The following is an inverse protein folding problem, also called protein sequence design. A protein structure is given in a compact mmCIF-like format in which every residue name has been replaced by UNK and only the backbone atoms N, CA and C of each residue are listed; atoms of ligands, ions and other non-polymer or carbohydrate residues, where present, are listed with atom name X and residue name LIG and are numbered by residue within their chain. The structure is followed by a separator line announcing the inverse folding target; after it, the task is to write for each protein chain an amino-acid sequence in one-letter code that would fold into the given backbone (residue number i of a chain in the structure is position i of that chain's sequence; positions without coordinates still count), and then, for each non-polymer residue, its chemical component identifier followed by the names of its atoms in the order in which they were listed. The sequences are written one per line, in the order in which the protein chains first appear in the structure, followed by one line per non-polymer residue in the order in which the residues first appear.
data_IF_910684360219
#
_entry.id   IF_910684360219
#
_cell.length_a   1.000
_cell.length_b   1.000
_cell.length_c   1.000
_cell.angle_alpha   90.00
_cell.angle_beta   90.00
_cell.angle_gamma   90.00
#
_symmetry.space_group_name_H-M   'P 1'
#
loop_
_entity.id
_entity.type
_entity.pdbx_description
1 polymer ?
#
# COMPACT_ATOMS: atom_id res chain seq x y z
N UNK A 1 20.56 17.34 -1.05
CA UNK A 1 19.87 16.40 0.47
C UNK A 1 19.08 15.48 0.08
N UNK A 2 19.73 14.08 0.17
CA UNK A 2 18.85 13.23 0.23
C UNK A 2 19.07 12.25 1.47
N UNK A 3 19.97 12.39 2.41
CA UNK A 3 20.00 11.69 3.54
C UNK A 3 19.64 11.11 4.90
N UNK A 4 18.13 11.80 4.58
CA UNK A 4 17.67 11.59 5.98
C UNK A 4 15.99 10.87 5.63
N UNK A 5 15.77 9.79 5.09
CA UNK A 5 14.82 9.54 4.22
C UNK A 5 14.17 7.82 5.02
N UNK A 6 15.81 7.26 5.23
CA UNK A 6 15.17 6.05 5.92
C UNK A 6 16.33 5.93 6.99
N UNK A 7 15.56 6.74 8.02
CA UNK A 7 16.15 6.19 9.76
C UNK A 7 16.37 5.03 9.97
N UNK A 8 17.51 4.68 10.18
CA UNK A 8 17.62 3.14 10.24
C UNK A 8 17.01 2.62 11.79
N UNK A 9 15.66 2.16 12.05
CA UNK A 9 14.90 1.77 13.37
C UNK A 9 15.19 0.30 13.31
N UNK A 10 15.31 0.32 15.03
CA UNK A 10 16.22 -0.99 15.41
C UNK A 10 14.69 -1.87 16.10
N UNK A 11 14.61 -2.53 16.96
CA UNK A 11 13.48 -3.53 17.17
C UNK A 11 12.74 -2.58 17.86
N UNK A 12 13.43 -2.03 19.12
CA UNK A 12 13.10 -0.97 20.06
C UNK A 12 12.12 0.24 19.60
N UNK A 13 12.81 0.76 18.83
CA UNK A 13 12.20 1.63 17.54
C UNK A 13 10.99 1.26 17.32
N UNK A 14 10.74 0.25 16.54
CA UNK A 14 9.63 -0.28 16.36
C UNK A 14 8.43 -0.21 16.92
N UNK A 15 8.84 -0.88 18.62
CA UNK A 15 7.52 -1.17 19.15
C UNK A 15 7.43 -0.15 19.66
N UNK A 16 8.83 0.80 20.17
CA UNK A 16 7.83 1.91 20.89
C UNK A 16 6.92 2.87 20.46
N UNK A 17 7.05 2.48 19.25
CA UNK A 17 5.66 3.60 17.79
C UNK A 17 4.98 2.83 17.99
N UNK A 18 4.53 1.12 19.03
CA UNK A 18 3.25 0.47 18.64
C UNK A 18 2.26 0.82 20.04
N UNK A 19 0.48 1.75 19.27
CA UNK A 19 0.27 2.18 20.27
C UNK A 19 -0.75 0.61 20.60
N UNK A 20 -1.14 -0.22 21.52
CA UNK A 20 -1.83 -1.58 21.28
C UNK A 20 -3.56 -0.93 21.65
N UNK A 21 -3.73 0.19 21.53
CA UNK A 21 -5.01 0.52 22.07
C UNK A 21 -5.48 1.85 21.38
N UNK A 22 -5.16 1.79 19.64
CA UNK A 22 -5.17 2.98 18.88
C UNK A 22 -7.11 2.37 18.67
N UNK A 23 -7.95 3.31 18.99
CA UNK A 23 -9.17 2.66 19.47
C UNK A 23 -9.80 2.99 17.84
N UNK A 24 -9.49 3.57 16.61
CA UNK A 24 -9.70 3.75 15.24
C UNK A 24 -9.06 3.22 14.49
N UNK A 25 -9.23 1.66 13.92
CA UNK A 25 -8.06 1.39 13.23
C UNK A 25 -7.76 2.21 11.43
N UNK A 26 -6.87 2.89 11.56
CA UNK A 26 -6.54 3.20 10.20
C UNK A 26 -6.84 2.49 8.61
N UNK A 27 -7.32 3.34 8.10
CA UNK A 27 -7.29 1.98 7.07
C UNK A 27 -6.69 2.86 5.47
N UNK A 28 -5.99 1.96 4.95
CA UNK A 28 -5.99 2.21 3.32
C UNK A 28 -7.42 1.66 2.34
N UNK A 29 -7.69 3.20 1.54
CA UNK A 29 -8.68 2.68 0.61
C UNK A 29 -7.98 2.65 -0.67
N UNK A 30 -8.63 2.43 -1.89
CA UNK A 30 -8.50 1.94 -3.03
C UNK A 30 -8.98 3.16 -3.94
N UNK A 31 -9.62 4.23 -3.39
CA UNK A 31 -10.28 5.41 -4.27
C UNK A 31 -11.75 4.44 -5.22
N UNK A 32 -11.58 2.99 -5.33
CA UNK A 32 -12.89 2.47 -5.57
C UNK A 32 -13.90 2.13 -4.97
N UNK A 33 -15.01 2.68 -4.72
CA UNK A 33 -15.73 2.43 -3.72
C UNK A 33 -16.63 1.09 -3.70
N UNK A 34 -16.49 0.39 -4.58
CA UNK A 34 -17.57 -0.99 -4.42
C UNK A 34 -15.91 -2.09 -4.07
N UNK A 35 -14.69 -1.42 -4.34
CA UNK A 35 -13.66 -2.69 -3.62
C UNK A 35 -13.57 -2.02 -2.00
N UNK A 36 -13.55 -0.59 -1.77
CA UNK A 36 -13.75 -0.27 -0.54
C UNK A 36 -15.05 -0.68 0.15
N UNK A 37 -16.25 -0.78 -0.45
CA UNK A 37 -17.30 -1.38 0.41
C UNK A 37 -17.07 -2.83 0.38
N UNK A 38 -16.89 -3.53 -0.41
CA UNK A 38 -15.90 -4.75 -0.18
C UNK A 38 -15.32 -5.48 1.16
N UNK A 39 -14.55 -4.22 1.19
CA UNK A 39 -13.36 -4.38 2.53
C UNK A 39 -13.66 -3.65 3.40
N UNK A 40 -14.87 -2.93 3.74
CA UNK A 40 -15.65 -2.47 4.70
C UNK A 40 -14.65 -1.06 5.09
N UNK A 41 -14.33 -0.83 3.98
CA UNK A 41 -13.97 0.43 4.15
C UNK A 41 -12.36 0.61 4.15
N UNK A 42 -11.61 -0.58 3.23
CA UNK A 42 -10.46 -0.16 3.08
C UNK A 42 -9.72 -1.39 3.68
N UNK A 43 -8.33 -1.50 3.61
CA UNK A 43 -7.46 -2.55 4.23
C UNK A 43 -7.09 -1.60 5.47
N UNK A 44 -6.96 -2.79 6.39
CA UNK A 44 -5.97 -2.13 7.66
C UNK A 44 -5.09 -1.92 8.09
N UNK A 45 -4.63 -0.81 8.42
CA UNK A 45 -2.90 -0.32 8.15
C UNK A 45 -2.43 -1.39 9.90
N UNK A 46 -1.21 -1.12 9.97
CA UNK A 46 -0.54 -2.03 11.26
C UNK A 46 -0.84 -3.59 11.39
N UNK A 47 -1.52 -4.40 10.23
CA UNK A 47 -2.04 -5.41 9.77
C UNK A 47 -1.64 -5.92 8.74
N UNK A 48 -1.42 -7.65 8.83
CA UNK A 48 -0.96 -8.44 7.42
C UNK A 48 -2.50 -8.17 6.71
N UNK A 49 -2.61 -8.59 5.90
CA UNK A 49 -3.79 -8.93 4.50
C UNK A 49 -2.82 -9.40 3.56
N UNK A 50 -3.83 -10.82 3.51
CA UNK A 50 -3.63 -11.73 2.35
C UNK A 50 -4.34 -11.56 1.09
N UNK A 51 -4.34 -11.90 0.12
CA UNK A 51 -5.23 -12.24 -0.96
C UNK A 51 -4.32 -13.39 -1.83
N UNK A 52 -5.55 -14.16 -1.81
CA UNK A 52 -5.35 -15.49 -2.72
C UNK A 52 -6.31 -15.65 -3.57
N UNK A 53 -5.96 -16.66 -4.52
CA UNK A 53 -6.66 -17.06 -5.59
C UNK A 53 -5.73 -17.45 -6.94
N UNK A 54 -6.80 -18.43 -7.74
CA UNK A 54 -6.23 -18.69 -9.24
C UNK A 54 -5.37 -18.02 -10.10
N UNK A 55 -4.57 -18.47 -10.90
CA UNK A 55 -3.87 -18.07 -11.96
C UNK A 55 -5.20 -16.54 -13.28
N UNK A 56 -4.65 -15.31 -13.05
CA UNK A 56 -5.58 -14.36 -13.77
C UNK A 56 -6.64 -14.48 -12.97
N UNK A 57 -6.70 -14.12 -11.60
CA UNK A 57 -7.64 -13.80 -10.75
C UNK A 57 -7.87 -12.29 -10.43
N UNK A 58 -7.12 -11.67 -10.57
CA UNK A 58 -6.86 -10.36 -10.70
C UNK A 58 -5.51 -9.58 -9.51
N UNK A 59 -5.20 -10.58 -8.79
CA UNK A 59 -4.15 -10.80 -7.25
C UNK A 59 -3.12 -9.50 -7.39
N UNK A 60 -2.37 -9.33 -8.73
CA UNK A 60 -1.53 -8.43 -9.33
C UNK A 60 -2.06 -6.84 -9.48
N UNK A 61 -3.07 -7.69 -10.09
CA UNK A 61 -4.15 -6.07 -10.34
C UNK A 61 -4.52 -5.54 -8.99
N UNK A 62 -4.85 -5.89 -8.62
CA UNK A 62 -5.48 -5.52 -7.30
C UNK A 62 -4.28 -5.25 -5.88
N UNK A 63 -2.84 -5.63 -6.22
CA UNK A 63 -1.90 -4.85 -5.79
C UNK A 63 -0.82 -3.55 -6.06
N UNK A 64 -1.21 -3.84 -7.54
CA UNK A 64 -0.79 -2.26 -8.29
C UNK A 64 -2.19 -1.48 -8.36
N UNK A 65 -2.80 -1.55 -7.88
CA UNK A 65 -4.49 -0.46 -7.80
C UNK A 65 -4.09 0.05 -6.54
N UNK A 66 -4.13 -0.88 -5.42
CA UNK A 66 -3.13 -0.28 -4.07
C UNK A 66 -1.63 0.55 -4.15
N UNK A 67 -1.52 0.35 -4.97
CA UNK A 67 0.24 0.87 -5.19
C UNK A 67 -0.04 2.52 -5.54
N UNK A 68 -0.78 2.23 -6.68
CA UNK A 68 -1.67 3.40 -7.41
C UNK A 68 -2.19 4.62 -6.51
N UNK A 69 -3.00 3.97 -5.90
CA UNK A 69 -4.03 5.11 -4.77
C UNK A 69 -2.92 5.72 -4.04
N UNK A 70 -2.05 4.87 -3.70
CA UNK A 70 -1.23 5.50 -2.61
C UNK A 70 -0.15 6.37 -2.90
N UNK A 71 0.70 6.34 -4.08
CA UNK A 71 1.38 7.13 -4.96
C UNK A 71 0.49 8.33 -5.05
N UNK A 72 -0.72 8.09 -6.05
CA UNK A 72 -1.70 9.54 -6.18
C UNK A 72 -1.56 10.42 -4.65
N UNK A 73 -2.09 9.65 -3.90
CA UNK A 73 -2.72 10.59 -2.66
C UNK A 73 -2.35 10.56 -1.62
N UNK A 74 -0.50 10.37 -1.55
CA UNK A 74 0.49 10.65 -0.51
C UNK A 74 1.52 11.00 -1.05
N UNK A 75 2.12 10.74 -2.03
CA UNK A 75 3.08 11.13 -2.51
C UNK A 75 3.21 12.37 -3.70
N UNK A 76 2.40 12.96 -3.91
CA UNK A 76 1.90 14.32 -4.37
C UNK A 76 2.25 15.01 -3.41
N UNK A 77 1.25 14.90 -2.35
CA UNK A 77 1.36 16.04 -1.14
C UNK A 77 2.12 15.72 -0.12
N UNK A 78 2.72 14.32 0.16
CA UNK A 78 3.76 14.32 1.55
C UNK A 78 5.67 13.59 0.80
N UNK A 79 6.32 13.53 1.29
CA UNK A 79 7.36 12.80 0.46
C UNK A 79 7.47 11.55 2.02
N UNK A 80 6.76 11.51 3.17
CA UNK A 80 6.83 10.90 4.26
C UNK A 80 6.42 9.70 4.07
N UNK A 81 6.11 8.87 2.76
CA UNK A 81 5.32 7.35 2.37
C UNK A 81 6.19 7.09 1.60
N UNK A 82 6.41 5.45 1.61
CA UNK A 82 7.29 4.71 0.83
C UNK A 82 6.34 3.79 0.26
N UNK A 83 6.29 3.51 -0.61
CA UNK A 83 5.69 1.89 -1.24
C UNK A 83 6.78 0.75 -1.38
N UNK A 84 7.25 -0.09 -1.17
CA UNK A 84 7.75 -0.99 -1.36
C UNK A 84 7.21 -2.26 -1.92
N UNK A 85 7.30 -2.29 -3.17
CA UNK A 85 6.67 -3.30 -3.82
C UNK A 85 7.85 -4.49 -4.17
N UNK A 86 7.49 -5.45 -3.64
CA UNK A 86 8.20 -6.93 -3.76
C UNK A 86 7.38 -7.54 -5.26
N UNK A 87 8.51 -8.12 -6.07
CA UNK A 87 7.79 -8.89 -7.69
C UNK A 87 8.45 -9.94 -7.45
N UNK A 88 7.87 -11.03 -7.66
CA UNK A 88 8.95 -12.54 -7.35
C UNK A 88 8.57 -13.47 -9.07
N UNK A 89 7.58 -12.67 -9.59
CA UNK A 89 7.51 -13.07 -10.65
C UNK A 89 7.69 -12.48 -12.01
N UNK A 90 9.44 -12.65 -12.16
CA UNK A 90 10.30 -12.11 -13.13
C UNK A 90 9.71 -10.49 -12.97
N UNK A 91 9.75 -9.98 -14.15
CA UNK A 91 9.80 -8.11 -14.51
C UNK A 91 8.87 -7.51 -13.47
N UNK A 92 8.95 -6.67 -12.49
CA UNK A 92 7.88 -5.92 -12.32
C UNK A 92 7.15 -4.88 -13.54
N UNK A 93 5.69 -5.22 -13.37
CA UNK A 93 4.75 -4.79 -14.19
C UNK A 93 4.58 -3.35 -14.78
N UNK A 94 5.90 -2.44 -14.66
CA UNK A 94 5.52 -0.68 -14.94
C UNK A 94 4.93 -0.32 -15.92
N UNK A 95 5.18 -1.20 -17.03
CA UNK A 95 3.52 -0.73 -17.84
C UNK A 95 2.28 -0.92 -17.20
N UNK A 96 1.81 -1.36 -16.67
CA UNK A 96 0.99 -1.88 -16.09
C UNK A 96 0.24 -0.84 -15.10
N UNK A 97 1.42 -0.77 -14.14
CA UNK A 97 1.12 -0.11 -13.19
C UNK A 97 1.33 1.90 -13.66
N UNK A 98 2.01 2.04 -15.17
CA UNK A 98 1.20 3.45 -15.56
C UNK A 98 0.21 3.65 -16.21
N UNK A 99 -0.32 2.01 -16.99
CA UNK A 99 -1.59 2.70 -17.52
C UNK A 99 -2.55 2.56 -15.99
N UNK A 100 -2.60 2.31 -15.06
CA UNK A 100 -3.69 2.51 -13.85
C UNK A 100 -3.13 3.45 -13.61
N UNK A 101 -2.04 4.37 -13.22
CA UNK A 101 -1.43 5.60 -12.76
C UNK A 101 -2.57 6.71 -13.70
N UNK A 102 -2.72 6.62 -15.31
CA UNK A 102 -3.24 7.32 -16.05
C UNK A 102 -4.53 7.62 -16.62
N UNK A 103 -5.32 6.07 -15.56
CA UNK A 103 -6.99 6.73 -15.82
C UNK A 103 -7.36 6.73 -14.35
N UNK A 104 -6.72 7.20 -13.23
CA UNK A 104 -6.98 7.60 -11.91
C UNK A 104 -6.90 9.09 -12.07
#
# INVERSE_FOLDING_TARGET
MVGEFLKKRNIDDIWAGFDPDVSDPQRLMFGVKEIDQALKGGLLLGKLSEIYGPSGSGKTQFALSLTSEVLINNLIHSKDYVVLYIYTNGTFPIARLNEILSMQ
#
